data_IF_417171210759
#
_entry.id   IF_417171210759
#
_cell.length_a   1.000
_cell.length_b   1.000
_cell.length_c   1.000
_cell.angle_alpha   90.00
_cell.angle_beta   90.00
_cell.angle_gamma   90.00
#
_symmetry.space_group_name_H-M   'P 1'
#
loop_
_entity.id
_entity.type
_entity.pdbx_description
1 polymer ?
#
# COMPACT_ATOMS: atom_id res chain seq x y z
N UNK A 1 -5.16 -19.16 -42.01
CA UNK A 1 -5.19 -18.37 -40.71
C UNK A 1 -6.49 -17.96 -40.65
N UNK A 2 -7.04 -17.00 -41.12
CA UNK A 2 -7.92 -15.82 -41.19
C UNK A 2 -9.25 -16.06 -41.13
N UNK A 3 -9.21 -17.47 -42.17
CA UNK A 3 -10.95 -17.99 -42.17
C UNK A 3 -11.28 -18.68 -40.54
N UNK A 4 -10.31 -19.37 -39.94
CA UNK A 4 -10.18 -20.01 -38.97
C UNK A 4 -10.85 -18.70 -37.54
N UNK A 5 -10.12 -17.75 -37.50
CA UNK A 5 -10.23 -16.49 -36.48
C UNK A 5 -11.77 -15.91 -36.98
N UNK A 6 -12.40 -16.15 -38.26
CA UNK A 6 -13.30 -15.74 -38.67
C UNK A 6 -14.60 -16.31 -37.91
N UNK A 7 -14.91 -18.24 -37.95
CA UNK A 7 -15.57 -18.97 -38.04
C UNK A 7 -15.49 -18.68 -35.92
N UNK A 8 -14.39 -18.87 -35.42
CA UNK A 8 -13.51 -19.00 -33.60
C UNK A 8 -14.96 -17.54 -33.60
N UNK A 9 -14.86 -16.53 -34.28
CA UNK A 9 -15.33 -14.97 -33.94
C UNK A 9 -17.29 -15.81 -33.65
N UNK A 10 -17.47 -16.14 -35.01
CA UNK A 10 -19.05 -16.33 -34.98
C UNK A 10 -19.61 -17.48 -33.99
N UNK A 11 -18.66 -18.62 -33.50
CA UNK A 11 -19.02 -19.46 -32.77
C UNK A 11 -19.21 -18.91 -31.26
N UNK A 12 -18.10 -18.16 -30.38
CA UNK A 12 -17.89 -16.92 -29.67
C UNK A 12 -19.24 -15.82 -29.40
N UNK A 13 -20.12 -15.74 -30.73
CA UNK A 13 -21.18 -15.15 -30.88
C UNK A 13 -22.19 -15.70 -31.00
N UNK A 14 -22.38 -17.11 -31.22
CA UNK A 14 -22.82 -18.31 -30.67
C UNK A 14 -23.61 -18.12 -29.51
N UNK A 15 -22.75 -18.79 -28.51
CA UNK A 15 -22.17 -18.54 -26.88
C UNK A 15 -22.12 -17.18 -26.39
N UNK A 16 -22.52 -16.05 -26.46
CA UNK A 16 -22.11 -15.08 -26.31
C UNK A 16 -22.50 -14.61 -24.38
N UNK A 17 -23.84 -15.02 -24.44
CA UNK A 17 -24.14 -15.28 -22.83
C UNK A 17 -22.56 -15.51 -21.72
N UNK A 18 -22.68 -17.09 -22.03
CA UNK A 18 -21.19 -17.47 -21.07
C UNK A 18 -20.02 -16.80 -21.61
N UNK A 19 -19.80 -16.63 -22.75
CA UNK A 19 -18.47 -16.04 -23.23
C UNK A 19 -18.32 -14.31 -22.23
N UNK A 20 -19.80 -14.06 -22.24
CA UNK A 20 -19.79 -12.78 -21.71
C UNK A 20 -19.80 -12.78 -20.14
N UNK A 21 -20.62 -14.00 -19.37
CA UNK A 21 -20.24 -14.37 -17.90
C UNK A 21 -18.90 -14.62 -17.63
N UNK A 22 -18.06 -15.46 -17.99
CA UNK A 22 -16.48 -15.82 -17.81
C UNK A 22 -16.11 -14.28 -17.77
N UNK A 23 -15.86 -13.75 -19.08
CA UNK A 23 -15.03 -12.28 -18.88
C UNK A 23 -15.63 -11.25 -18.25
N UNK A 24 -16.92 -11.23 -17.57
CA UNK A 24 -17.05 -10.19 -16.42
C UNK A 24 -16.33 -10.61 -15.00
N UNK A 25 -16.60 -12.11 -14.92
CA UNK A 25 -15.66 -12.59 -13.60
C UNK A 25 -14.33 -12.28 -14.04
N UNK A 26 -13.97 -12.87 -14.60
CA UNK A 26 -12.42 -12.24 -14.87
C UNK A 26 -11.87 -10.85 -14.31
N UNK A 27 -13.04 -9.71 -15.03
CA UNK A 27 -12.75 -8.22 -15.33
C UNK A 27 -12.89 -8.17 -13.76
N UNK A 28 -13.80 -8.69 -12.92
CA UNK A 28 -14.24 -8.53 -11.45
C UNK A 28 -12.59 -8.50 -10.78
N UNK A 29 -12.49 -10.17 -11.34
CA UNK A 29 -11.41 -10.73 -10.04
C UNK A 29 -10.42 -9.49 -10.33
N UNK A 30 -9.86 -9.43 -11.75
CA UNK A 30 -8.83 -8.16 -11.95
C UNK A 30 -8.79 -7.15 -10.98
N UNK A 31 -10.02 -6.51 -11.20
CA UNK A 31 -10.61 -4.91 -10.43
C UNK A 31 -10.12 -5.12 -9.51
N UNK A 32 -10.72 -6.50 -8.17
CA UNK A 32 -10.77 -6.61 -6.92
C UNK A 32 -8.67 -6.26 -6.48
N UNK A 33 -8.45 -6.93 -7.54
CA UNK A 33 -6.75 -7.23 -7.23
C UNK A 33 -5.70 -5.92 -7.40
N UNK A 34 -6.45 -5.38 -8.57
CA UNK A 34 -6.13 -3.61 -8.81
C UNK A 34 -6.93 -2.80 -7.63
N UNK A 35 -7.32 -2.57 -6.98
CA UNK A 35 -8.49 -2.19 -5.72
C UNK A 35 -7.74 -2.33 -4.72
N UNK A 36 -6.97 -3.66 -4.46
CA UNK A 36 -6.91 -4.11 -3.29
C UNK A 36 -5.29 -3.70 -2.56
N UNK A 37 -4.36 -3.79 -3.92
CA UNK A 37 -3.04 -3.31 -4.38
C UNK A 37 -3.50 -1.50 -4.25
N UNK A 38 -4.31 -1.00 -4.53
CA UNK A 38 -4.00 0.58 -4.56
C UNK A 38 -4.32 0.84 -3.36
N UNK A 39 -5.46 0.11 -2.61
CA UNK A 39 -5.90 0.79 -1.49
C UNK A 39 -4.91 0.95 -0.74
N UNK A 40 -4.04 -0.70 -0.70
CA UNK A 40 -2.86 -0.92 0.23
C UNK A 40 -1.38 0.49 0.15
N UNK A 41 -1.30 0.57 -1.19
CA UNK A 41 -0.71 1.78 -1.13
C UNK A 41 -1.01 3.23 -1.25
N UNK A 42 -2.06 3.70 -0.52
CA UNK A 42 -2.73 4.56 -0.45
C UNK A 42 -2.68 4.83 1.51
N UNK A 43 -3.20 3.37 1.51
CA UNK A 43 -2.56 3.38 3.24
C UNK A 43 -1.37 3.57 3.66
N UNK A 44 -0.42 2.65 3.16
CA UNK A 44 0.98 3.03 3.45
C UNK A 44 1.12 4.60 2.92
N UNK A 45 1.14 4.93 1.89
CA UNK A 45 0.94 6.41 1.87
C UNK A 45 0.40 7.12 2.97
N UNK A 46 -0.74 7.34 3.13
CA UNK A 46 -0.89 8.30 4.25
C UNK A 46 -0.49 7.89 5.40
N UNK A 47 0.33 6.74 5.73
CA UNK A 47 0.37 6.44 6.90
C UNK A 47 2.01 7.03 7.15
N UNK A 48 3.01 7.04 6.15
CA UNK A 48 4.02 7.95 6.34
C UNK A 48 4.15 9.41 6.05
N UNK A 49 3.01 9.51 4.92
CA UNK A 49 2.39 11.27 5.31
C UNK A 49 2.30 11.21 6.63
N UNK A 50 1.20 10.85 7.40
CA UNK A 50 1.22 11.63 8.83
C UNK A 50 2.20 11.37 9.82
N UNK A 51 3.33 10.36 9.44
CA UNK A 51 4.86 10.28 10.51
C UNK A 51 5.46 11.40 10.02
N UNK A 52 5.90 11.53 8.73
CA UNK A 52 6.26 12.59 8.27
C UNK A 52 6.11 14.20 8.65
N UNK A 53 4.60 14.44 8.80
CA UNK A 53 4.05 15.67 9.41
C UNK A 53 3.99 15.84 11.09
N UNK A 54 3.61 14.64 11.45
CA UNK A 54 3.55 14.80 13.01
C UNK A 54 5.18 14.83 13.42
N UNK A 55 6.47 14.85 12.73
CA UNK A 55 7.59 14.36 13.24
C UNK A 55 7.87 13.99 14.10
N UNK A 56 6.76 12.08 13.87
CA UNK A 56 6.86 11.08 14.50
C UNK A 56 8.36 10.83 14.96
N UNK A 57 9.06 10.24 16.11
CA UNK A 57 10.49 10.22 16.39
C UNK A 57 11.01 8.39 15.09
N UNK A 58 11.61 8.79 14.20
CA UNK A 58 12.25 7.24 13.49
C UNK A 58 12.90 6.47 14.37
N UNK A 59 13.43 7.01 15.78
CA UNK A 59 13.71 5.87 16.87
C UNK A 59 13.51 5.86 18.21
N UNK A 60 12.60 5.51 18.93
CA UNK A 60 12.42 5.51 20.26
C UNK A 60 13.80 4.80 21.25
N UNK A 61 14.70 5.98 21.79
CA UNK A 61 15.17 5.05 22.91
C UNK A 61 14.91 5.28 24.06
N UNK A 62 14.69 4.26 24.55
CA UNK A 62 14.37 3.97 26.58
C UNK A 62 15.37 3.63 27.19
N UNK A 63 16.02 4.37 28.04
CA UNK A 63 16.72 3.95 29.44
C UNK A 63 16.68 4.17 30.46
N UNK A 64 16.76 3.29 31.44
CA UNK A 64 16.28 2.99 32.57
C UNK A 64 17.12 3.42 33.86
N UNK A 65 17.02 4.00 34.55
CA UNK A 65 17.71 4.95 35.92
C UNK A 65 19.15 6.21 35.14
N UNK A 66 18.29 6.69 34.23
CA UNK A 66 19.04 7.80 33.98
C UNK A 66 19.44 8.99 34.37
N UNK A 67 20.74 9.39 35.07
CA UNK A 67 20.67 10.47 35.98
C UNK A 67 19.97 12.13 35.21
N UNK A 68 19.49 13.17 35.90
CA UNK A 68 18.68 13.77 35.42
C UNK A 68 19.96 14.43 34.65
N UNK A 69 21.26 14.49 35.13
CA UNK A 69 22.32 15.68 34.09
C UNK A 69 22.58 15.03 32.89
N UNK A 70 22.41 13.67 32.60
CA UNK A 70 22.39 13.21 31.03
C UNK A 70 21.45 13.84 29.99
N UNK A 71 19.88 14.36 30.77
CA UNK A 71 18.77 15.26 29.71
C UNK A 71 19.55 15.92 28.37
N UNK A 72 20.32 16.69 29.43
CA UNK A 72 21.18 17.98 28.61
C UNK A 72 22.07 17.37 27.48
N UNK A 73 22.72 16.34 28.17
CA UNK A 73 23.64 15.58 26.89
C UNK A 73 22.91 15.42 25.61
N UNK A 74 22.09 14.19 26.17
CA UNK A 74 21.24 13.82 25.03
C UNK A 74 20.58 14.95 24.40
N UNK A 75 20.46 16.04 24.58
CA UNK A 75 19.18 16.69 23.98
C UNK A 75 20.08 17.37 23.25
N UNK A 76 21.85 17.46 23.76
CA UNK A 76 23.09 18.09 22.22
C UNK A 76 23.12 17.59 20.99
N UNK A 77 22.44 15.86 21.20
CA UNK A 77 22.86 14.98 20.39
C UNK A 77 22.46 15.49 18.93
N UNK A 78 22.53 15.49 17.68
CA UNK A 78 22.29 16.06 16.42
C UNK A 78 21.64 15.10 15.79
N UNK A 79 20.17 15.32 15.93
CA UNK A 79 18.91 14.44 15.61
C UNK A 79 17.90 14.10 16.81
N UNK A 80 18.44 14.22 17.95
CA UNK A 80 17.31 14.80 19.22
C UNK A 80 16.51 15.34 18.80
N UNK A 81 14.84 15.38 18.39
CA UNK A 81 14.22 16.46 18.36
C UNK A 81 13.67 16.21 19.88
N UNK A 82 13.11 15.43 21.39
CA UNK A 82 12.99 15.68 22.34
C UNK A 82 13.34 14.79 23.72
N UNK A 83 13.57 14.93 24.43
CA UNK A 83 14.01 14.07 25.67
C UNK A 83 12.61 14.37 26.96
N UNK A 84 12.40 12.91 27.37
CA UNK A 84 11.59 13.47 28.70
C UNK A 84 12.24 12.21 28.99
N UNK A 85 11.81 12.74 31.34
CA UNK A 85 12.58 11.58 31.95
C UNK A 85 11.27 11.56 32.95
#
# INVERSE_FOLDING_TARGET
MRALHRKLLRDLLHVKGQAAAISLVIAVGVAMCVMYLSTFRSLRLTQETYYDRQRFADVFAAVKRAPLGLQARIADIPGVAQVAT
#
